data_IF_317378789835
#
_entry.id   IF_317378789835
#
_cell.length_a   1.000
_cell.length_b   1.000
_cell.length_c   1.000
_cell.angle_alpha   90.00
_cell.angle_beta   90.00
_cell.angle_gamma   90.00
#
_symmetry.space_group_name_H-M   'P 1'
#
loop_
_entity.id
_entity.type
_entity.pdbx_description
1 polymer ?
#
# COMPACT_ATOMS: atom_id res chain seq x y z
N UNK A 1 -13.43 -30.59 5.08
CA UNK A 1 -13.79 -29.17 4.11
C UNK A 1 -13.79 -28.38 4.92
N UNK A 2 -12.97 -27.39 5.04
CA UNK A 2 -13.48 -26.07 6.07
C UNK A 2 -14.52 -25.01 5.38
N UNK A 3 -15.33 -24.99 5.66
CA UNK A 3 -16.82 -24.39 5.19
C UNK A 3 -16.14 -22.91 4.53
N UNK A 4 -16.12 -22.78 3.13
CA UNK A 4 -16.10 -21.60 2.42
C UNK A 4 -16.54 -20.45 2.85
N UNK A 5 -15.81 -19.61 2.64
CA UNK A 5 -16.81 -17.76 3.45
C UNK A 5 -17.66 -17.93 2.03
N UNK A 6 -18.82 -17.30 2.36
CA UNK A 6 -19.82 -17.10 1.37
C UNK A 6 -20.50 -15.71 1.49
N UNK A 7 -20.26 -14.56 0.62
CA UNK A 7 -20.51 -13.41 0.83
C UNK A 7 -22.19 -13.52 0.52
N UNK A 8 -22.80 -12.94 1.10
CA UNK A 8 -24.30 -12.79 1.72
C UNK A 8 -24.96 -11.26 0.98
N UNK A 9 -24.26 -10.42 1.65
CA UNK A 9 -24.82 -9.16 1.44
C UNK A 9 -23.60 -8.72 1.00
N UNK A 10 -23.59 -7.11 -0.19
CA UNK A 10 -22.56 -6.09 -0.19
C UNK A 10 -23.58 -5.11 -0.60
N UNK A 11 -22.79 -3.80 0.07
CA UNK A 11 -23.47 -2.40 -0.37
C UNK A 11 -21.90 -1.12 -1.27
N UNK A 12 -22.00 -0.93 -2.76
CA UNK A 12 -20.95 -0.29 -2.44
C UNK A 12 -21.79 1.42 -2.87
N UNK A 13 -21.08 2.10 -1.65
CA UNK A 13 -21.61 3.49 -1.57
C UNK A 13 -20.57 4.55 -2.17
N UNK A 14 -20.64 5.38 -2.65
CA UNK A 14 -19.95 6.74 -3.21
C UNK A 14 -20.17 7.90 -2.83
N UNK A 15 -19.03 8.57 -2.85
CA UNK A 15 -18.84 10.00 -2.28
C UNK A 15 -18.53 11.19 -3.28
N UNK A 16 -18.82 12.19 -3.77
CA UNK A 16 -18.01 12.83 -4.74
C UNK A 16 -18.77 14.45 -4.05
N UNK A 17 -17.45 15.35 -3.51
CA UNK A 17 -17.89 16.79 -3.08
C UNK A 17 -16.29 17.06 -3.90
N UNK A 18 -16.14 18.26 -4.40
CA UNK A 18 -15.08 18.92 -4.76
C UNK A 18 -13.98 18.22 -5.16
N UNK A 19 -12.53 17.95 -4.73
CA UNK A 19 -11.86 17.00 -5.61
C UNK A 19 -11.84 15.50 -4.66
N UNK A 20 -12.90 15.59 -3.48
CA UNK A 20 -13.13 14.47 -2.95
C UNK A 20 -13.30 13.33 -4.11
N UNK A 21 -13.12 12.29 -4.73
CA UNK A 21 -14.18 11.26 -5.20
C UNK A 21 -13.78 9.75 -4.09
N UNK A 22 -14.62 9.31 -3.06
CA UNK A 22 -14.76 8.39 -2.39
C UNK A 22 -15.26 6.87 -2.35
N UNK A 23 -14.92 5.81 -1.95
CA UNK A 23 -15.52 4.80 -2.12
C UNK A 23 -15.79 4.13 -0.78
N UNK A 24 -16.83 3.56 -0.73
CA UNK A 24 -16.85 2.78 0.97
C UNK A 24 -18.08 1.47 0.31
N UNK A 25 -17.03 0.50 0.72
CA UNK A 25 -17.65 -1.28 0.47
C UNK A 25 -18.17 -1.52 2.29
N UNK A 26 -19.53 -1.98 2.07
CA UNK A 26 -19.42 -3.65 2.93
C UNK A 26 -20.08 -4.22 2.68
N UNK A 27 -19.41 -5.44 3.25
CA UNK A 27 -20.30 -6.68 3.04
C UNK A 27 -20.70 -7.31 4.44
N UNK A 28 -21.55 -8.32 4.29
CA UNK A 28 -21.87 -9.15 5.34
C UNK A 28 -21.84 -10.40 4.57
N UNK A 29 -20.59 -10.92 5.20
CA UNK A 29 -20.01 -13.00 4.92
C UNK A 29 -20.70 -13.66 5.81
N UNK A 30 -21.04 -14.85 5.40
CA UNK A 30 -21.21 -16.22 6.35
C UNK A 30 -19.67 -16.60 6.42
N UNK A 31 -19.59 -17.55 7.42
CA UNK A 31 -18.39 -17.95 7.87
C UNK A 31 -18.44 -19.46 8.56
N UNK A 32 -17.94 -20.30 8.85
CA UNK A 32 -17.77 -21.25 9.79
C UNK A 32 -18.51 -20.96 10.80
N UNK A 33 -18.34 -20.37 12.01
CA UNK A 33 -18.57 -20.04 12.91
C UNK A 33 -20.17 -18.71 12.89
N UNK A 34 -20.59 -18.57 12.00
CA UNK A 34 -21.22 -17.54 11.87
C UNK A 34 -21.19 -16.39 10.73
N UNK A 35 -21.07 -15.33 10.98
CA UNK A 35 -21.12 -13.90 10.56
C UNK A 35 -20.57 -12.52 10.51
N UNK A 36 -19.42 -12.11 9.47
CA UNK A 36 -18.72 -11.19 9.65
C UNK A 36 -19.29 -10.05 8.51
N UNK A 37 -18.77 -8.67 9.00
CA UNK A 37 -19.11 -7.33 8.95
C UNK A 37 -18.04 -6.90 8.35
N UNK A 38 -17.40 -6.60 7.14
CA UNK A 38 -16.31 -6.24 6.66
C UNK A 38 -16.18 -4.87 5.92
N UNK A 39 -15.66 -4.52 5.80
CA UNK A 39 -15.64 -2.69 5.04
C UNK A 39 -14.13 -2.43 4.35
N UNK A 40 -14.29 -1.87 2.92
CA UNK A 40 -13.42 -1.74 2.44
C UNK A 40 -13.52 0.40 2.13
N UNK A 41 -12.32 0.82 1.79
CA UNK A 41 -12.91 2.61 1.64
C UNK A 41 -11.86 3.60 1.61
N UNK A 42 -11.64 4.19 0.34
CA UNK A 42 -10.50 5.22 -0.21
C UNK A 42 -10.74 5.75 -1.11
N UNK A 43 -10.21 6.78 -2.09
CA UNK A 43 -10.04 7.14 -3.58
C UNK A 43 -10.34 6.44 -4.34
N UNK A 44 -11.55 6.40 -5.29
CA UNK A 44 -12.07 5.85 -6.31
C UNK A 44 -9.95 5.28 -7.22
N UNK A 45 -10.59 4.22 -7.61
CA UNK A 45 -9.25 3.70 -8.12
C UNK A 45 -8.21 3.61 -7.47
N UNK A 46 -8.16 4.12 -6.32
CA UNK A 46 -6.48 3.78 -5.51
C UNK A 46 -7.27 2.39 -4.60
N UNK A 47 -5.78 1.42 -4.61
CA UNK A 47 -5.73 0.22 -3.22
C UNK A 47 -7.25 0.96 -2.43
N UNK A 48 -7.44 0.34 -1.78
CA UNK A 48 -8.66 0.55 -0.49
C UNK A 48 -7.89 -0.12 0.82
N UNK A 49 -8.55 0.94 1.84
CA UNK A 49 -8.22 0.28 2.89
C UNK A 49 -9.27 -0.36 3.41
N UNK A 50 -8.98 -2.10 4.04
CA UNK A 50 -10.11 -2.88 4.69
C UNK A 50 -10.02 -2.41 5.99
N UNK A 51 -11.17 -3.13 6.60
CA UNK A 51 -11.01 -3.31 7.81
C UNK A 51 -12.57 -4.04 8.11
N UNK A 52 -12.52 -4.44 9.88
CA UNK A 52 -13.98 -5.21 10.00
C UNK A 52 -14.48 -5.36 11.13
N UNK A 53 -15.75 -4.81 11.20
CA UNK A 53 -16.21 -4.69 12.51
C UNK A 53 -16.87 -5.73 13.55
N UNK A 54 -16.59 -6.95 13.03
CA UNK A 54 -16.70 -8.23 13.79
C UNK A 54 -15.32 -9.05 14.05
N UNK A 55 -14.33 -9.02 14.30
CA UNK A 55 -13.25 -9.60 14.45
C UNK A 55 -13.38 -11.00 14.79
N UNK A 56 -14.49 -11.47 15.23
CA UNK A 56 -14.81 -12.40 15.50
C UNK A 56 -16.27 -12.84 14.85
N UNK A 57 -16.89 -13.87 14.41
CA UNK A 57 -17.90 -14.41 14.05
C UNK A 57 -19.09 -13.94 15.03
N UNK A 58 -20.09 -13.16 14.78
CA UNK A 58 -21.29 -13.05 15.45
C UNK A 58 -22.37 -13.79 14.62
N UNK A 59 -24.04 -13.63 15.28
CA UNK A 59 -25.02 -14.10 14.57
C UNK A 59 -25.42 -13.19 13.65
N UNK A 60 -26.04 -14.02 13.24
CA UNK A 60 -27.11 -13.24 11.63
C UNK A 60 -27.62 -11.87 12.00
N UNK A 61 -28.20 -11.85 13.41
CA UNK A 61 -29.53 -10.48 13.45
C UNK A 61 -27.87 -10.04 13.97
N UNK A 62 -27.30 -10.04 14.91
CA UNK A 62 -26.28 -8.91 15.08
C UNK A 62 -25.06 -8.28 14.05
N UNK A 63 -24.75 -9.49 13.23
CA UNK A 63 -24.05 -8.86 11.80
C UNK A 63 -25.16 -8.29 10.51
N UNK A 64 -26.53 -8.47 10.61
CA UNK A 64 -27.29 -7.55 9.88
C UNK A 64 -27.13 -6.04 10.64
N UNK A 65 -27.47 -6.20 11.37
CA UNK A 65 -27.69 -4.79 12.41
C UNK A 65 -26.69 -3.87 12.13
N UNK A 66 -25.44 -4.52 12.60
CA UNK A 66 -23.70 -3.64 12.22
C UNK A 66 -24.12 -3.60 10.62
N UNK A 67 -24.32 -4.12 9.66
CA UNK A 67 -24.31 -3.77 8.39
C UNK A 67 -24.70 -2.61 7.64
N UNK A 68 -26.32 -2.64 8.58
CA UNK A 68 -27.20 -1.34 8.41
C UNK A 68 -26.83 -0.35 8.83
N UNK A 69 -26.37 -0.35 10.03
CA UNK A 69 -25.74 0.55 10.44
C UNK A 69 -24.63 1.43 10.32
N UNK A 70 -23.53 0.42 9.38
CA UNK A 70 -22.65 1.46 8.57
C UNK A 70 -22.77 1.66 7.57
N UNK A 71 -24.17 1.74 6.37
CA UNK A 71 -24.59 2.03 5.51
C UNK A 71 -25.28 2.95 5.66
N UNK A 72 -26.18 2.98 6.69
CA UNK A 72 -26.84 4.31 7.14
C UNK A 72 -25.80 5.32 7.86
N UNK A 73 -24.48 5.16 8.65
CA UNK A 73 -23.77 5.87 9.16
C UNK A 73 -23.25 6.81 8.15
N UNK A 74 -22.92 5.95 6.59
CA UNK A 74 -22.66 6.46 5.78
C UNK A 74 -23.24 7.56 4.83
N UNK A 75 -24.59 6.91 4.05
CA UNK A 75 -25.85 7.67 4.31
C UNK A 75 -25.82 9.11 4.31
N UNK A 76 -25.92 8.98 5.82
CA UNK A 76 -26.05 10.38 6.76
C UNK A 76 -24.79 11.70 6.54
N UNK A 77 -23.39 10.79 6.28
CA UNK A 77 -22.76 11.80 5.61
C UNK A 77 -22.30 12.27 4.30
N UNK A 78 -23.91 11.69 3.45
CA UNK A 78 -23.70 12.41 1.90
C UNK A 78 -23.19 11.20 0.84
N UNK A 79 -22.66 9.91 1.46
CA UNK A 79 -22.63 8.51 0.62
C UNK A 79 -23.71 8.64 -0.22
N UNK A 80 -23.89 7.88 -1.45
CA UNK A 80 -25.20 7.40 -1.88
C UNK A 80 -24.70 6.47 -2.61
N UNK A 81 -25.71 5.59 -3.07
CA UNK A 81 -25.35 3.85 -4.04
C UNK A 81 -24.07 4.10 -5.15
N UNK A 82 -23.54 3.49 -5.11
CA UNK A 82 -22.23 4.04 -6.17
C UNK A 82 -22.49 2.74 -7.29
N UNK A 83 -21.73 3.19 -8.53
CA UNK A 83 -21.25 1.94 -9.41
C UNK A 83 -20.65 1.03 -8.63
N UNK A 84 -20.20 -0.18 -9.09
CA UNK A 84 -19.32 -1.21 -8.61
C UNK A 84 -17.69 -0.85 -8.80
N UNK A 85 -17.18 -1.35 -7.97
CA UNK A 85 -15.43 -1.22 -8.06
C UNK A 85 -15.11 -2.85 -7.21
N UNK A 86 -13.57 -2.40 -7.86
CA UNK A 86 -13.12 -3.91 -7.42
C UNK A 86 -13.66 -4.68 -6.00
N UNK A 87 -14.81 -5.84 -6.15
CA UNK A 87 -14.53 -6.51 -4.81
C UNK A 87 -13.37 -6.36 -3.90
N UNK A 88 -13.54 -6.32 -2.65
CA UNK A 88 -12.67 -7.06 -1.87
C UNK A 88 -12.74 -8.51 -1.10
N UNK A 89 -11.93 -9.15 -0.93
CA UNK A 89 -12.35 -10.58 -0.50
C UNK A 89 -11.94 -10.69 1.08
N UNK A 90 -12.04 -11.12 2.03
CA UNK A 90 -11.87 -10.96 3.49
C UNK A 90 -11.57 -12.28 3.72
N UNK A 91 -10.97 -12.81 5.09
CA UNK A 91 -10.77 -14.26 5.39
C UNK A 91 -11.01 -13.90 7.02
N UNK A 92 -11.79 -14.76 7.73
CA UNK A 92 -12.19 -14.85 9.11
C UNK A 92 -11.44 -14.34 10.07
N UNK A 93 -10.17 -14.01 9.53
CA UNK A 93 -8.95 -13.64 10.68
C UNK A 93 -8.41 -11.90 10.71
N UNK A 94 -9.38 -11.38 10.30
CA UNK A 94 -8.94 -10.06 9.66
C UNK A 94 -8.60 -9.03 10.69
N UNK A 95 -7.70 -8.61 11.09
CA UNK A 95 -6.77 -7.71 11.87
C UNK A 95 -6.19 -8.73 12.70
N UNK A 96 -5.84 -9.90 12.54
CA UNK A 96 -5.48 -10.82 13.35
C UNK A 96 -3.26 -9.99 12.87
N UNK A 97 -2.35 -10.41 14.41
CA UNK A 97 -1.17 -10.25 13.78
C UNK A 97 -0.88 -11.02 12.89
N UNK A 98 0.24 -11.42 11.86
CA UNK A 98 0.81 -12.75 11.33
C UNK A 98 2.42 -12.30 11.87
N UNK A 99 2.45 -11.82 13.11
CA UNK A 99 4.56 -11.82 13.12
C UNK A 99 5.30 -11.58 12.18
N UNK A 100 4.74 -11.16 10.99
CA UNK A 100 5.44 -10.96 9.91
C UNK A 100 5.68 -9.80 9.59
N UNK A 101 6.71 -8.84 9.29
CA UNK A 101 7.27 -7.57 9.76
C UNK A 101 7.74 -7.36 8.00
N UNK A 102 7.40 -6.26 7.49
CA UNK A 102 8.31 -5.43 6.25
C UNK A 102 9.58 -5.20 6.54
N UNK A 103 10.70 -5.05 5.42
CA UNK A 103 11.30 -4.26 5.55
C UNK A 103 11.17 -2.88 5.41
N UNK A 104 11.92 -2.11 5.45
CA UNK A 104 11.53 -0.65 5.63
C UNK A 104 12.88 0.37 5.05
N UNK A 105 12.62 1.13 4.32
CA UNK A 105 13.85 2.01 4.16
C UNK A 105 13.98 3.32 4.37
N UNK A 106 15.73 3.23 4.69
CA UNK A 106 15.99 4.78 4.68
C UNK A 106 15.94 5.49 3.69
N UNK A 107 15.72 6.85 3.56
CA UNK A 107 15.85 8.22 2.62
C UNK A 107 17.35 8.49 2.37
N UNK A 108 17.94 8.80 1.45
CA UNK A 108 19.20 9.12 1.44
C UNK A 108 19.12 10.62 0.50
N UNK A 109 20.54 11.50 0.96
CA UNK A 109 20.56 12.82 0.60
C UNK A 109 20.74 12.43 -1.37
N UNK A 110 20.99 13.52 -2.11
CA UNK A 110 21.17 14.11 -3.52
C UNK A 110 22.47 13.72 -3.54
N UNK A 111 23.93 13.83 -2.36
CA UNK A 111 25.43 13.55 -2.26
C UNK A 111 25.19 11.98 -2.64
N UNK A 112 24.48 11.52 -2.35
CA UNK A 112 24.14 9.51 -2.15
C UNK A 112 23.95 8.57 -3.40
N UNK A 113 22.81 9.90 -4.13
CA UNK A 113 21.86 9.09 -5.06
C UNK A 113 23.02 8.79 -6.38
N UNK A 114 24.42 9.62 -6.21
CA UNK A 114 25.60 9.49 -7.90
C UNK A 114 25.86 8.46 -7.70
N UNK A 115 26.56 7.70 -6.29
CA UNK A 115 27.55 6.96 -5.86
C UNK A 115 26.09 5.92 -6.24
N UNK A 116 25.28 5.92 -5.55
CA UNK A 116 24.00 4.58 -5.96
C UNK A 116 23.69 4.42 -7.29
N UNK A 117 23.52 5.52 -8.64
CA UNK A 117 23.58 4.99 -9.88
C UNK A 117 25.00 5.03 -10.40
N UNK A 118 26.02 5.09 -9.92
CA UNK A 118 27.15 4.54 -10.16
C UNK A 118 27.83 2.86 -9.71
N UNK A 119 27.74 2.84 -8.39
CA UNK A 119 28.10 1.54 -8.06
C UNK A 119 27.13 0.08 -8.84
N UNK A 120 27.62 -0.77 -8.34
CA UNK A 120 27.11 -2.02 -8.86
C UNK A 120 26.59 -2.77 -7.75
N UNK A 121 26.48 -2.40 -6.58
CA UNK A 121 26.18 -3.34 -5.07
C UNK A 121 25.03 -3.06 -5.32
N UNK A 122 23.88 -1.86 -5.54
CA UNK A 122 22.54 -1.18 -5.51
C UNK A 122 22.11 -2.14 -6.89
N UNK A 123 20.78 -2.83 -6.73
CA UNK A 123 19.86 -2.49 -7.87
C UNK A 123 19.16 -1.19 -7.29
N UNK A 124 18.30 -0.50 -8.27
CA UNK A 124 17.43 0.24 -8.59
C UNK A 124 16.03 -0.22 -9.28
N UNK A 125 14.89 0.14 -8.39
CA UNK A 125 13.58 -0.32 -8.69
C UNK A 125 12.85 1.58 -8.63
N UNK A 126 11.36 1.30 -9.62
CA UNK A 126 10.37 1.93 -9.35
C UNK A 126 10.47 2.32 -7.73
N UNK A 127 10.22 3.64 -6.24
CA UNK A 127 8.94 3.92 -6.10
C UNK A 127 7.85 3.82 -6.00
N UNK A 128 6.82 2.77 -6.07
CA UNK A 128 5.59 2.91 -6.12
C UNK A 128 5.03 3.80 -5.23
N UNK A 129 3.96 4.79 -5.68
CA UNK A 129 2.85 5.29 -4.51
C UNK A 129 1.80 4.48 -4.53
N UNK A 130 1.55 3.47 -3.66
CA UNK A 130 0.34 2.60 -2.93
C UNK A 130 0.44 2.42 -1.46
N UNK A 131 -0.18 1.28 -1.75
CA UNK A 131 -0.17 0.75 0.02
C UNK A 131 0.80 -0.67 -0.30
N UNK A 132 1.38 -0.63 0.71
CA UNK A 132 2.52 -1.95 0.98
C UNK A 132 1.54 -3.39 1.35
N UNK A 133 1.76 -4.34 0.81
CA UNK A 133 0.96 -5.18 0.58
C UNK A 133 1.55 -6.65 0.03
N UNK A 134 1.98 -7.21 1.43
CA UNK A 134 2.29 -8.95 0.94
C UNK A 134 1.01 -9.74 1.08
N UNK A 135 1.30 -10.60 0.26
CA UNK A 135 0.45 -12.14 -0.20
C UNK A 135 0.96 -13.22 0.29
N UNK A 136 0.18 -13.89 1.21
CA UNK A 136 0.65 -15.30 1.82
C UNK A 136 -0.40 -16.33 1.39
N UNK A 137 0.14 -17.12 0.30
CA UNK A 137 -0.62 -18.15 0.38
C UNK A 137 -0.23 -19.56 0.95
N UNK A 138 -1.20 -20.37 1.29
CA UNK A 138 -0.81 -21.28 2.18
C UNK A 138 -1.58 -22.59 1.90
N UNK A 139 -1.47 -24.05 0.59
CA UNK A 139 -2.71 -24.04 0.21
C UNK A 139 -3.31 -23.45 -0.56
N UNK A 140 -4.91 -23.76 -0.33
CA UNK A 140 -5.94 -22.90 -0.95
C UNK A 140 -5.88 -21.58 -0.01
N UNK A 141 -5.96 -21.12 0.65
CA UNK A 141 -5.63 -20.01 1.66
C UNK A 141 -4.82 -18.79 1.17
N UNK A 142 -5.38 -17.70 0.99
CA UNK A 142 -4.78 -16.57 0.47
C UNK A 142 -5.32 -15.40 1.43
N UNK A 143 -4.34 -14.66 1.68
CA UNK A 143 -4.29 -13.34 3.10
C UNK A 143 -3.50 -12.47 1.97
N UNK A 144 -4.00 -11.32 2.49
CA UNK A 144 -3.63 -10.02 2.23
C UNK A 144 -2.67 -9.46 3.73
N UNK A 145 -1.67 -8.75 3.56
CA UNK A 145 -0.70 -8.40 5.05
C UNK A 145 -0.31 -7.46 5.11
N UNK A 146 -0.83 -6.20 5.51
CA UNK A 146 -0.07 -5.29 5.59
C UNK A 146 1.07 -4.10 5.90
N UNK A 147 1.53 -3.29 5.70
CA UNK A 147 2.61 -2.82 6.40
C UNK A 147 3.04 -2.99 8.33
N UNK A 148 2.08 -3.18 8.72
CA UNK A 148 1.82 -3.64 10.14
C UNK A 148 1.98 -5.07 10.62
N UNK A 149 2.02 -5.98 9.98
CA UNK A 149 2.06 -7.02 9.91
C UNK A 149 0.21 -7.72 9.53
N UNK A 150 -0.60 -7.28 9.94
CA UNK A 150 -2.21 -7.45 10.51
C UNK A 150 -2.74 -8.07 8.76
N UNK A 151 -3.14 -9.17 9.28
CA UNK A 151 -4.73 -9.87 7.76
C UNK A 151 -5.38 -8.21 7.80
N UNK A 152 -5.43 -8.35 5.89
CA UNK A 152 -6.34 -7.36 5.58
C UNK A 152 -7.02 -7.86 4.67
N UNK A 153 -8.16 -7.31 4.11
CA UNK A 153 -8.51 -7.98 2.66
C UNK A 153 -7.79 -7.50 1.37
N UNK A 154 -8.00 -8.27 0.01
CA UNK A 154 -7.53 -7.94 -0.83
C UNK A 154 -8.86 -7.62 -2.10
N UNK A 155 -8.03 -7.49 -3.05
CA UNK A 155 -8.68 -6.71 -3.57
C UNK A 155 -9.02 -8.42 -4.84
N UNK A 156 -10.36 -8.43 -5.37
CA UNK A 156 -10.80 -9.99 -6.08
C UNK A 156 -9.57 -10.48 -7.49
N UNK A 157 -9.10 -9.17 -7.43
CA UNK A 157 -8.18 -9.53 -8.96
C UNK A 157 -7.18 -10.12 -8.60
N UNK A 158 -6.58 -9.10 -7.22
CA UNK A 158 -5.06 -9.58 -6.94
C UNK A 158 -5.04 -10.66 -6.29
N UNK A 159 -6.22 -11.00 -5.49
CA UNK A 159 -6.65 -12.75 -4.96
C UNK A 159 -6.87 -13.79 -6.35
N UNK A 160 -7.54 -13.37 -6.76
CA UNK A 160 -7.69 -14.23 -8.35
C UNK A 160 -6.36 -14.72 -9.27
N UNK A 161 -5.42 -13.78 -9.01
CA UNK A 161 -4.00 -13.66 -9.75
C UNK A 161 -3.05 -14.65 -9.15
N UNK A 162 -3.00 -14.51 -7.69
CA UNK A 162 -2.60 -14.77 -6.35
C UNK A 162 -2.98 -15.97 -6.35
N UNK A 163 -4.17 -16.49 -7.07
CA UNK A 163 -4.19 -18.07 -6.77
C UNK A 163 -4.07 -19.10 -8.04
N UNK A 164 -4.07 -18.20 -8.77
CA UNK A 164 -3.50 -19.31 -9.93
C UNK A 164 -1.44 -19.09 -10.22
N UNK A 165 -1.12 -18.87 -9.25
CA UNK A 165 0.58 -19.06 -9.06
C UNK A 165 0.38 -20.89 -8.50
N UNK A 166 1.21 -21.81 -9.00
CA UNK A 166 1.54 -22.44 -8.29
C UNK A 166 2.21 -22.60 -6.98
N UNK A 167 1.96 -23.59 -5.60
CA UNK A 167 2.65 -23.61 -4.77
C UNK A 167 2.30 -22.79 -3.32
N UNK A 168 3.25 -22.88 -2.52
CA UNK A 168 2.92 -21.91 -1.34
C UNK A 168 3.85 -20.85 -1.31
N UNK A 169 3.56 -19.34 -1.32
CA UNK A 169 4.19 -18.35 -1.07
C UNK A 169 4.12 -17.09 -0.26
N UNK A 170 4.99 -16.33 0.29
CA UNK A 170 4.77 -14.73 0.93
C UNK A 170 5.54 -14.38 -0.37
N UNK A 171 4.62 -13.15 -0.98
CA UNK A 171 5.08 -12.13 -1.69
C UNK A 171 4.87 -10.97 -1.06
N UNK A 172 6.30 -9.92 -1.31
CA UNK A 172 6.08 -9.00 -0.75
C UNK A 172 6.08 -7.28 -2.08
N UNK A 173 4.89 -6.41 -2.01
CA UNK A 173 4.66 -5.69 -2.82
C UNK A 173 3.94 -4.46 -2.21
N UNK A 174 3.65 -3.53 -3.81
CA UNK A 174 2.85 -2.47 -3.57
C UNK A 174 1.45 -2.24 -4.37
N UNK A 175 0.68 -2.56 -3.54
CA UNK A 175 -0.38 -2.45 -4.05
C UNK A 175 -0.94 -1.16 -5.15
N UNK A 176 -1.22 -0.64 -5.95
CA UNK A 176 -1.27 0.59 -6.86
C UNK A 176 -3.03 0.20 -7.82
N UNK A 177 -4.03 0.51 -6.93
CA UNK A 177 -5.58 0.35 -7.76
C UNK A 177 -5.41 -1.32 -7.14
N UNK A 178 -5.90 -1.73 -8.29
CA UNK A 178 -6.70 -3.33 -7.91
C UNK A 178 -4.80 -4.52 -9.17
N UNK A 179 -3.71 -3.33 -9.02
CA UNK A 179 -2.70 -4.20 -9.16
C UNK A 179 -1.16 -4.31 -8.10
N UNK A 180 -0.84 -5.64 -7.92
CA UNK A 180 -0.10 -5.90 -7.32
C UNK A 180 1.57 -5.82 -7.48
N UNK A 181 2.67 -4.84 -7.32
CA UNK A 181 3.75 -4.71 -7.81
C UNK A 181 4.26 -5.22 -7.20
N UNK A 182 4.91 -6.35 -6.99
CA UNK A 182 5.75 -6.88 -6.50
C UNK A 182 7.42 -7.25 -6.38
N UNK A 183 7.92 -6.83 -5.38
CA UNK A 183 9.50 -6.49 -5.59
C UNK A 183 10.11 -7.37 -4.68
N UNK A 184 9.44 -8.50 -3.99
CA UNK A 184 10.43 -9.55 -3.45
C UNK A 184 9.83 -10.75 -3.28
N UNK A 185 10.25 -12.29 -3.12
CA UNK A 185 9.75 -13.21 -2.42
C UNK A 185 10.36 -13.94 -1.51
N UNK A 186 9.51 -13.99 -0.32
CA UNK A 186 10.46 -13.81 1.18
C UNK A 186 10.17 -16.01 1.46
N UNK A 187 9.04 -16.42 0.78
CA UNK A 187 9.27 -17.43 1.67
C UNK A 187 8.89 -18.55 0.22
N UNK A 188 9.05 -19.54 -0.38
CA UNK A 188 8.35 -20.42 -1.53
C UNK A 188 8.08 -21.86 -0.97
N UNK A 189 7.26 -23.05 -1.05
CA UNK A 189 6.70 -23.93 -0.95
C UNK A 189 7.88 -24.78 1.00
N UNK A 190 7.18 -23.31 1.17
CA UNK A 190 7.50 -24.07 2.38
C UNK A 190 9.02 -23.69 3.09
N UNK A 191 9.94 -23.41 2.15
CA UNK A 191 11.44 -22.34 1.96
C UNK A 191 11.06 -21.23 2.70
N UNK A 192 12.10 -20.40 3.57
CA UNK A 192 12.32 -19.11 3.85
C UNK A 192 13.55 -18.73 3.13
N UNK A 193 13.42 -17.90 2.23
CA UNK A 193 13.83 -17.54 1.29
C UNK A 193 14.90 -16.19 2.19
N UNK A 194 14.18 -15.41 2.72
CA UNK A 194 14.72 -14.40 3.76
C UNK A 194 15.98 -13.94 3.95
N UNK A 195 16.64 -15.33 4.51
CA UNK A 195 18.73 -15.46 4.39
C UNK A 195 19.14 -15.59 3.17
N UNK A 196 18.70 -15.22 2.29
CA UNK A 196 19.31 -15.87 0.62
C UNK A 196 19.41 -13.74 0.47
N UNK A 197 20.16 -14.09 -0.43
CA UNK A 197 20.66 -12.30 -1.04
C UNK A 197 19.26 -12.11 -2.40
N UNK A 198 19.02 -10.58 -2.17
CA UNK A 198 18.17 -9.75 -2.35
C UNK A 198 17.87 -10.42 -4.45
N UNK A 199 19.09 -10.77 -4.77
CA UNK A 199 18.78 -10.89 -6.46
C UNK A 199 18.42 -12.02 -6.25
N UNK A 200 18.74 -13.18 -5.29
CA UNK A 200 18.50 -14.45 -5.33
C UNK A 200 16.88 -14.82 -5.31
N UNK A 201 16.18 -14.08 -4.50
CA UNK A 201 15.61 -13.95 -4.34
C UNK A 201 14.37 -13.35 -5.22
N UNK A 202 14.36 -12.27 -6.00
CA UNK A 202 14.41 -11.32 -7.27
C UNK A 202 14.09 -12.47 -8.00
N UNK A 203 15.11 -13.13 -8.65
CA UNK A 203 15.17 -14.25 -9.26
C UNK A 203 14.09 -14.98 -9.20
N UNK A 204 13.97 -15.65 -8.32
CA UNK A 204 12.91 -16.20 -7.91
C UNK A 204 12.03 -15.86 -7.92
N UNK A 205 11.27 -14.98 -7.51
CA UNK A 205 10.02 -14.13 -8.17
C UNK A 205 9.73 -14.40 -9.47
N UNK A 206 10.85 -13.51 -10.40
CA UNK A 206 10.69 -13.70 -11.84
C UNK A 206 10.11 -14.93 -12.25
N UNK A 207 10.86 -16.06 -11.61
CA UNK A 207 10.12 -17.63 -12.20
C UNK A 207 9.40 -17.77 -11.50
N UNK A 208 8.64 -17.28 -10.37
CA UNK A 208 6.82 -17.58 -9.75
C UNK A 208 6.08 -16.84 -10.42
N UNK A 209 6.25 -15.69 -11.01
CA UNK A 209 5.49 -15.15 -11.45
C UNK A 209 5.65 -14.72 -12.88
N UNK A 210 4.45 -15.18 -13.81
CA UNK A 210 4.58 -14.88 -15.25
C UNK A 210 3.64 -13.53 -15.86
N UNK A 211 4.24 -12.91 -16.87
CA UNK A 211 4.20 -11.66 -17.28
C UNK A 211 2.48 -11.71 -17.77
N UNK A 212 2.07 -12.36 -17.77
CA UNK A 212 0.66 -12.34 -18.79
C UNK A 212 -0.21 -12.56 -17.46
N UNK A 213 -0.16 -12.02 -16.21
CA UNK A 213 -0.88 -11.82 -14.63
C UNK A 213 -1.08 -10.28 -14.60
N UNK A 214 -1.98 -9.26 -15.29
CA UNK A 214 -2.24 -7.93 -15.36
C UNK A 214 -2.44 -7.68 -13.68
N UNK A 215 -3.32 -8.23 -13.04
CA UNK A 215 -3.16 -8.06 -11.26
C UNK A 215 -2.33 -8.37 -10.55
N UNK A 216 -0.70 -8.50 -10.62
CA UNK A 216 0.45 -9.28 -9.62
C UNK A 216 1.16 -8.93 -10.62
N UNK A 217 2.20 -8.13 -10.97
CA UNK A 217 3.36 -7.98 -11.65
C UNK A 217 4.86 -7.55 -11.30
N UNK A 218 5.41 -8.66 -11.08
CA UNK A 218 7.02 -8.06 -10.59
C UNK A 218 7.22 -6.47 -10.83
N UNK A 219 8.14 -6.00 -10.14
CA UNK A 219 9.08 -4.89 -10.35
C UNK A 219 10.46 -5.26 -11.23
N UNK A 220 10.00 -4.52 -12.65
CA UNK A 220 11.69 -4.23 -13.45
C UNK A 220 12.80 -4.06 -12.22
N UNK A 221 14.11 -4.34 -12.68
CA UNK A 221 15.20 -4.01 -11.51
C UNK A 221 16.25 -3.86 -12.43
N UNK A 222 16.75 -2.63 -12.30
CA UNK A 222 18.43 -2.40 -12.89
C UNK A 222 19.71 -2.44 -11.97
N UNK A 223 20.47 -3.12 -12.75
CA UNK A 223 21.67 -3.23 -11.65
C UNK A 223 22.85 -2.64 -12.78
N UNK A 224 23.16 -2.50 -14.01
CA UNK A 224 24.19 -1.46 -14.26
C UNK A 224 24.35 -0.11 -14.25
N UNK A 225 25.05 0.28 -14.40
CA UNK A 225 25.15 2.08 -13.99
C UNK A 225 24.21 3.07 -14.89
N UNK A 226 24.10 2.08 -16.15
CA UNK A 226 24.01 2.38 -17.64
C UNK A 226 22.17 2.73 -17.49
N UNK A 227 21.98 1.22 -17.21
CA UNK A 227 20.88 1.29 -17.09
C UNK A 227 20.08 1.69 -15.92
N UNK A 228 20.22 1.97 -14.57
CA UNK A 228 19.83 2.76 -13.85
C UNK A 228 20.13 3.80 -14.04
N UNK A 229 20.70 4.43 -14.41
CA UNK A 229 20.82 6.08 -15.15
C UNK A 229 19.62 6.13 -15.86
N UNK A 230 19.12 5.10 -16.94
CA UNK A 230 17.98 5.41 -18.11
C UNK A 230 17.05 5.41 -17.38
N UNK A 231 16.70 3.89 -16.49
CA UNK A 231 15.58 3.73 -15.37
C UNK A 231 14.64 5.29 -14.50
N UNK A 232 16.16 5.81 -14.22
CA UNK A 232 15.97 7.13 -13.22
C UNK A 232 15.51 8.25 -13.43
N UNK A 233 16.18 8.36 -14.76
CA UNK A 233 15.60 9.41 -15.88
C UNK A 233 14.21 9.43 -16.11
N UNK A 234 13.78 8.20 -16.63
CA UNK A 234 12.70 8.04 -17.47
C UNK A 234 11.79 8.02 -16.30
N UNK A 235 12.00 7.22 -14.82
CA UNK A 235 11.07 7.65 -13.77
C UNK A 235 10.79 9.19 -13.41
N UNK A 236 11.32 9.83 -13.59
CA UNK A 236 11.57 11.40 -12.67
C UNK A 236 10.73 11.94 -14.15
N UNK A 237 11.38 11.30 -15.07
CA UNK A 237 10.24 12.00 -16.47
C UNK A 237 8.41 11.96 -16.33
N UNK A 238 8.02 10.79 -16.26
CA UNK A 238 6.95 10.46 -15.69
C UNK A 238 6.54 10.69 -14.51
N UNK A 239 6.94 11.51 -13.95
CA UNK A 239 6.87 12.15 -12.68
C UNK A 239 6.14 11.35 -11.33
N UNK A 240 6.94 9.87 -11.29
CA UNK A 240 6.96 8.77 -10.22
C UNK A 240 7.31 9.37 -9.00
N UNK A 241 7.63 8.32 -7.36
CA UNK A 241 7.16 8.90 -6.43
C UNK A 241 9.02 9.05 -6.38
N UNK A 242 9.90 8.15 -6.83
CA UNK A 242 10.99 7.99 -6.77
C UNK A 242 12.02 7.05 -7.08
N UNK A 243 12.61 6.31 -6.30
CA UNK A 243 13.32 5.30 -6.79
C UNK A 243 13.98 4.80 -5.42
N UNK A 244 14.09 3.37 -5.51
CA UNK A 244 14.27 2.71 -4.60
C UNK A 244 15.61 1.80 -4.72
N UNK A 245 16.45 2.23 -3.61
CA UNK A 245 18.11 0.87 -3.96
C UNK A 245 18.09 -0.31 -3.25
N UNK A 246 18.16 -1.26 -3.58
CA UNK A 246 18.54 -2.68 -2.75
C UNK A 246 19.93 -2.95 -2.66
N UNK A 247 20.38 -3.14 -2.20
CA UNK A 247 21.97 -3.70 -1.89
C UNK A 247 21.41 -5.21 -2.64
N UNK A 248 22.28 -5.70 -3.60
CA UNK A 248 21.80 -7.22 -4.33
C UNK A 248 21.98 -8.32 -3.42
N UNK A 249 23.29 -8.58 -2.04
CA UNK A 249 23.34 -9.46 -1.88
C UNK A 249 23.12 -9.83 -0.69
N UNK A 250 22.16 -8.77 -0.07
CA UNK A 250 21.93 -8.50 1.17
C UNK A 250 20.56 -9.64 1.66
N UNK A 251 20.50 -10.33 2.67
CA UNK A 251 19.34 -10.68 3.82
C UNK A 251 17.99 -9.63 4.00
N UNK A 252 16.90 -10.30 3.69
CA UNK A 252 15.74 -9.48 4.52
C UNK A 252 15.93 -9.40 5.37
N UNK A 253 16.25 -8.09 6.37
CA UNK A 253 15.87 -7.70 7.57
C UNK A 253 14.67 -7.16 7.89
N UNK A 254 13.81 -7.02 8.68
CA UNK A 254 12.40 -6.98 9.04
C UNK A 254 12.95 -5.14 9.71
N UNK A 255 11.71 -4.75 9.54
CA UNK A 255 12.27 -3.24 10.02
C UNK A 255 13.07 -2.14 9.69
N UNK A 256 13.09 -1.16 10.12
CA UNK A 256 13.89 0.44 9.94
C UNK A 256 15.20 0.40 10.33
N UNK A 257 16.42 0.21 9.88
CA UNK A 257 17.86 0.83 10.25
C UNK A 257 17.21 1.85 10.80
N UNK A 258 18.31 2.17 12.10
CA UNK A 258 18.88 3.59 12.22
C UNK A 258 18.99 4.98 11.41
N UNK A 259 20.29 4.25 10.79
CA UNK A 259 20.37 4.87 9.38
C UNK A 259 21.05 4.01 8.38
N UNK A 260 21.24 4.93 7.12
CA UNK A 260 21.41 3.36 5.84
C UNK A 260 20.64 2.58 5.72
N UNK A 261 21.73 0.93 5.66
CA UNK A 261 21.02 -0.11 5.33
C UNK A 261 21.12 -0.68 4.18
N UNK A 262 20.33 -1.79 4.06
CA UNK A 262 20.74 -2.32 3.00
C UNK A 262 19.35 -2.28 1.69
N UNK A 263 18.13 -1.15 2.46
CA UNK A 263 17.20 -0.76 1.20
C UNK A 263 17.08 0.31 1.65
N UNK A 264 17.53 1.79 0.71
CA UNK A 264 17.30 2.67 0.32
C UNK A 264 16.19 3.80 -0.24
N UNK A 265 15.81 4.72 -0.31
CA UNK A 265 14.94 5.80 -1.10
C UNK A 265 15.31 7.08 -1.43
N UNK A 266 15.60 7.30 -3.00
CA UNK A 266 15.14 8.50 -3.42
C UNK A 266 13.93 9.23 -3.61
N UNK A 267 13.18 9.68 -3.24
CA UNK A 267 12.09 10.37 -3.91
C UNK A 267 12.10 12.02 -4.22
N UNK A 268 11.45 11.74 -5.29
CA UNK A 268 11.22 13.18 -6.85
C UNK A 268 10.49 13.84 -6.00
N UNK A 269 10.69 14.66 -5.11
CA UNK A 269 10.11 15.67 -3.86
C UNK A 269 10.53 16.69 -4.42
N UNK A 270 9.49 17.93 -5.29
CA UNK A 270 10.10 19.45 -5.58
C UNK A 270 9.86 20.03 -4.15
N UNK A 271 10.80 20.15 -3.79
CA UNK A 271 10.83 21.70 -2.79
C UNK A 271 10.14 22.61 -3.10
N UNK A 272 9.23 22.95 -2.52
CA UNK A 272 8.38 24.46 -2.98
C UNK A 272 8.70 24.82 -1.72
N UNK A 273 8.62 26.73 -1.66
CA UNK A 273 7.97 27.62 -0.90
C UNK A 273 6.95 27.74 -0.73
N UNK A 274 6.56 27.34 0.69
CA UNK A 274 5.03 28.26 0.66
C UNK A 274 5.05 29.66 1.88
N UNK A 275 4.45 30.08 1.74
CA UNK A 275 4.18 31.08 2.51
C UNK A 275 3.13 30.95 3.90
N UNK A 276 3.67 31.05 5.37
CA UNK A 276 2.55 30.31 6.09
C UNK A 276 1.52 31.34 6.55
N UNK A 277 0.06 31.04 5.95
CA UNK A 277 -1.05 32.01 5.99
C UNK A 277 -1.56 32.40 7.05
N UNK A 278 -1.29 31.07 8.05
CA UNK A 278 -2.24 31.38 9.74
C UNK A 278 -1.92 29.68 10.65
N UNK A 279 -2.24 29.97 11.27
CA UNK A 279 -1.61 28.83 12.87
C UNK A 279 -3.43 28.24 13.32
N UNK A 280 -3.25 26.85 13.16
CA UNK A 280 -4.48 25.82 13.74
C UNK A 280 -4.40 25.73 15.20
N UNK A 281 -5.50 25.81 14.95
CA UNK A 281 -6.22 25.09 16.94
C UNK A 281 -4.70 24.01 17.47
N UNK A 282 -4.38 23.16 17.17
CA UNK A 282 -3.52 21.90 16.54
C UNK A 282 -2.28 22.63 16.66
N UNK A 283 -0.49 21.73 16.74
CA UNK A 283 0.55 22.57 16.22
C UNK A 283 0.99 22.28 14.64
N UNK A 284 0.20 23.00 13.96
CA UNK A 284 0.15 22.91 12.47
C UNK A 284 -0.06 24.19 11.85
N UNK A 285 0.14 24.68 10.76
CA UNK A 285 0.19 25.93 9.86
C UNK A 285 -0.35 25.38 8.69
N UNK A 286 -1.26 27.00 8.42
CA UNK A 286 -2.00 26.58 7.05
C UNK A 286 -0.95 27.14 6.39
N UNK A 287 -0.68 26.93 4.89
CA UNK A 287 0.19 26.97 3.54
C UNK A 287 -0.97 27.82 2.52
N UNK A 288 0.29 28.75 1.70
CA UNK A 288 -0.16 29.26 0.78
C UNK A 288 1.30 29.26 -0.29
N UNK A 289 0.36 29.31 -1.72
CA UNK A 289 1.35 29.89 -2.79
C UNK A 289 0.68 31.04 -3.63
N UNK A 290 1.53 31.78 -4.24
CA UNK A 290 0.91 32.92 -5.00
C UNK A 290 0.57 31.87 -6.65
N UNK A 291 -0.08 32.37 -7.25
CA UNK A 291 -1.13 31.91 -8.25
C UNK A 291 -0.08 32.84 -9.16
N UNK A 292 -0.32 32.45 -11.07
CA UNK A 292 0.59 33.50 -11.97
C UNK A 292 -0.31 34.72 -11.78
N UNK A 293 -1.29 34.62 -11.36
CA UNK A 293 -1.84 36.07 -10.88
C UNK A 293 -1.33 37.30 -9.97
N UNK A 294 -0.50 36.38 -9.13
CA UNK A 294 0.10 36.71 -7.98
C UNK A 294 -0.62 36.97 -6.86
N UNK A 295 -1.89 36.27 -6.56
CA UNK A 295 -2.84 36.33 -5.52
C UNK A 295 -2.72 34.88 -4.74
N UNK A 296 -2.45 34.91 -3.43
CA UNK A 296 -2.27 33.92 -2.23
C UNK A 296 -3.35 32.81 -2.22
N UNK A 297 -3.07 31.94 -3.10
CA UNK A 297 -3.94 30.33 -2.95
C UNK A 297 -3.51 29.98 -1.82
N UNK A 298 -4.65 28.86 -0.85
CA UNK A 298 -4.42 28.33 -0.01
C UNK A 298 -3.92 26.92 -0.26
N UNK A 299 -2.80 26.52 0.06
CA UNK A 299 -2.85 24.73 -0.27
C UNK A 299 -2.70 24.00 1.01
N UNK A 300 -3.30 24.23 1.87
CA UNK A 300 -3.47 22.96 3.19
C UNK A 300 -2.74 23.32 4.45
N UNK A 301 -2.61 22.43 5.03
CA UNK A 301 -1.78 22.50 6.60
C UNK A 301 -0.90 21.42 6.62
N UNK A 302 -0.07 22.07 7.29
CA UNK A 302 1.66 21.18 7.55
C UNK A 302 1.36 20.91 9.30
N UNK A 303 1.81 19.79 9.77
CA UNK A 303 1.67 19.82 11.07
C UNK A 303 3.27 19.80 11.36
N UNK A 304 3.80 20.74 12.43
CA UNK A 304 4.72 21.35 12.81
C UNK A 304 5.29 20.56 14.11
N UNK A 305 6.19 19.55 13.77
CA UNK A 305 6.76 18.49 14.72
C UNK A 305 7.30 19.25 16.30
N UNK A 306 7.03 18.41 17.56
CA UNK A 306 7.05 19.30 18.82
C UNK A 306 8.47 19.92 19.16
N UNK A 307 9.50 18.67 18.30
CA UNK A 307 10.77 19.52 18.88
C UNK A 307 11.58 20.59 17.54
N UNK A 308 10.54 21.45 16.82
CA UNK A 308 10.59 22.66 15.84
C UNK A 308 9.85 24.12 16.04
N UNK A 309 10.68 25.18 15.93
CA UNK A 309 9.17 26.10 16.24
C UNK A 309 8.55 26.20 15.39
N UNK A 310 6.92 26.75 15.89
CA UNK A 310 6.31 27.25 14.94
C UNK A 310 6.40 28.09 13.79
N UNK A 311 6.71 28.01 12.59
CA UNK A 311 6.87 29.40 12.10
C UNK A 311 5.64 30.28 11.83
N UNK A 312 6.08 31.75 12.00
CA UNK A 312 5.50 32.82 12.16
C UNK A 312 4.56 32.79 10.25
N UNK A 313 3.38 34.05 10.91
CA UNK A 313 2.77 33.93 9.89
C UNK A 313 2.92 34.72 8.93
N UNK A 314 3.23 34.62 7.60
CA UNK A 314 3.75 35.76 6.77
C UNK A 314 5.09 35.41 6.46
N UNK A 315 5.89 34.34 7.12
CA UNK A 315 7.18 33.58 6.80
C UNK A 315 6.92 32.85 5.53
#
# INVERSE_FOLDING_TARGET
MKAKQERMEAVTLSYREGHSDKVYQVSLDKVEEGFTVNFAYGRRGSTLKTGTKTPRAVSHDEATKLFAKLVRTKESKGYQPGEESAEYRFTAFQEEDTGIRCQLLNPIADTELHDLLLGSTHCLQEKFDGRRLMVRKTGNEIIGINRRGLVVGLSATIHQAASQLPGDFLLDGEAVGDVLHVFDLLEANGEDLRPRGYLERHTLLIQLVPTNLTALQWVSTAIAPEDKYETYHDLRSLNKEGVVFKDIRAAYTPGRPNSGGSQLKYKFYETATFVVTGHNQKRSVRLGLHNEQGDLQSTGNVTVPTNHEVPRVGS
#
